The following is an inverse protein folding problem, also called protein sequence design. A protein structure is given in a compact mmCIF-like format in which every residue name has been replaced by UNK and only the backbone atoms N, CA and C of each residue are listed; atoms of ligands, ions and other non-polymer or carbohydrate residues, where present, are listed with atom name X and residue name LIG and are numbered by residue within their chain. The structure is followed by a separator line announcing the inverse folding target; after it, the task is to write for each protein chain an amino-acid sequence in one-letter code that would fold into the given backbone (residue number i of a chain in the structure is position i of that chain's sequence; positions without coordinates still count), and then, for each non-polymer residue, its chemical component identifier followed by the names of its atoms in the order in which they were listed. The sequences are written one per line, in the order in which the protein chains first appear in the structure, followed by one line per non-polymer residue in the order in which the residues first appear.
data_IF_125304330130
#
_entry.id   IF_125304330130
#
_cell.length_a   1.000
_cell.length_b   1.000
_cell.length_c   1.000
_cell.angle_alpha   90.00
_cell.angle_beta   90.00
_cell.angle_gamma   90.00
#
_symmetry.space_group_name_H-M   'P 1'
#
loop_
_entity.id
_entity.type
_entity.pdbx_description
1 polymer ?
#
# COMPACT_ATOMS: atom_id res chain seq x y z
N UNK A 1 24.82 -12.33 -21.97
CA UNK A 1 23.89 -12.70 -21.73
C UNK A 1 23.71 -11.49 -20.61
N UNK A 2 22.80 -10.68 -20.14
CA UNK A 2 22.74 -10.35 -18.76
C UNK A 2 22.38 -10.97 -17.42
N UNK A 3 23.12 -10.71 -16.81
CA UNK A 3 23.10 -10.87 -15.61
C UNK A 3 21.63 -10.92 -15.02
N UNK A 4 21.14 -12.15 -13.95
CA UNK A 4 19.86 -12.40 -13.81
C UNK A 4 19.18 -11.07 -13.05
N UNK A 5 17.86 -10.56 -13.15
CA UNK A 5 17.67 -10.04 -11.48
C UNK A 5 17.14 -10.44 -10.49
N UNK A 6 17.84 -10.61 -9.13
CA UNK A 6 17.60 -11.26 -8.33
C UNK A 6 17.36 -10.35 -7.18
N UNK A 7 16.66 -10.90 -6.01
CA UNK A 7 15.91 -10.12 -5.15
C UNK A 7 16.28 -11.10 -3.58
N UNK A 8 16.58 -10.53 -2.57
CA UNK A 8 16.89 -11.32 -1.18
C UNK A 8 16.23 -10.93 -0.60
N UNK A 9 14.97 -11.76 0.29
CA UNK A 9 14.14 -10.99 1.33
C UNK A 9 14.79 -11.27 2.46
N UNK A 10 15.96 -12.44 2.75
CA UNK A 10 16.30 -12.41 3.15
C UNK A 10 18.04 -12.81 3.07
N UNK A 11 18.66 -13.29 4.30
CA UNK A 11 20.09 -13.11 3.89
C UNK A 11 20.16 -15.32 3.32
N UNK A 12 19.53 -15.64 3.68
CA UNK A 12 19.06 -17.02 3.43
C UNK A 12 18.31 -17.50 2.33
N UNK A 13 17.83 -16.16 1.73
CA UNK A 13 16.34 -16.41 0.47
C UNK A 13 16.62 -15.60 -0.70
N UNK A 14 16.71 -16.40 -1.91
CA UNK A 14 16.77 -15.40 -3.38
C UNK A 14 15.51 -16.11 -4.26
N UNK A 15 15.28 -15.03 -4.43
CA UNK A 15 14.69 -15.36 -5.92
C UNK A 15 14.79 -14.23 -7.36
N UNK A 16 14.25 -14.61 -8.44
CA UNK A 16 14.40 -13.34 -9.38
C UNK A 16 14.17 -13.78 -10.58
N UNK A 17 14.33 -12.79 -11.81
CA UNK A 17 14.14 -12.49 -12.89
C UNK A 17 15.12 -12.92 -13.92
N UNK A 18 15.48 -14.52 -14.55
CA UNK A 18 16.78 -15.00 -15.42
C UNK A 18 17.33 -13.58 -16.46
N UNK A 19 15.63 -13.22 -17.16
CA UNK A 19 15.84 -12.74 -18.39
C UNK A 19 15.66 -10.98 -18.55
N UNK A 20 15.82 -10.46 -17.35
CA UNK A 20 15.56 -8.81 -16.91
C UNK A 20 16.80 -8.33 -17.62
N UNK A 21 15.86 -7.24 -18.26
CA UNK A 21 17.08 -6.08 -18.75
C UNK A 21 16.77 -4.81 -18.51
N UNK A 22 17.91 -4.14 -17.93
CA UNK A 22 17.74 -2.52 -17.17
C UNK A 22 17.66 -1.70 -18.09
N UNK A 23 16.32 -0.87 -18.27
CA UNK A 23 16.42 0.34 -18.25
C UNK A 23 16.91 1.41 -18.69
N UNK A 24 16.70 1.44 -16.64
CA UNK A 24 16.91 3.06 -16.61
C UNK A 24 17.90 2.71 -14.92
N UNK A 25 19.11 3.14 -14.72
CA UNK A 25 19.45 3.80 -12.96
C UNK A 25 19.65 4.73 -12.79
N UNK A 26 19.20 5.18 -11.60
CA UNK A 26 19.61 6.50 -11.29
C UNK A 26 19.80 6.49 -9.75
N UNK A 27 20.93 7.26 -8.78
CA UNK A 27 21.26 8.22 -7.99
C UNK A 27 20.72 9.00 -7.61
N UNK A 28 19.38 8.94 -6.67
CA UNK A 28 18.61 10.01 -5.95
C UNK A 28 19.20 10.36 -4.86
N UNK A 29 19.01 11.54 -4.20
CA UNK A 29 19.11 12.04 -3.18
C UNK A 29 19.07 11.08 -2.07
N UNK A 30 17.89 10.01 -1.27
CA UNK A 30 17.52 8.95 -0.77
C UNK A 30 17.41 7.70 -1.50
N UNK A 31 17.96 7.06 -2.45
CA UNK A 31 18.02 5.80 -3.04
C UNK A 31 18.27 5.77 -4.43
N UNK A 32 18.43 4.24 -4.87
CA UNK A 32 19.10 3.94 -5.62
C UNK A 32 17.94 3.49 -6.43
N UNK A 33 17.38 4.20 -7.62
CA UNK A 33 16.21 3.60 -8.66
C UNK A 33 16.63 3.07 -9.56
N UNK A 34 16.18 1.72 -10.15
CA UNK A 34 16.54 0.95 -11.06
C UNK A 34 14.94 0.25 -11.65
N UNK A 35 14.72 0.81 -13.15
CA UNK A 35 13.93 0.06 -13.88
C UNK A 35 14.40 -0.70 -14.67
N UNK A 36 13.42 -1.60 -14.95
CA UNK A 36 13.82 -3.16 -15.72
C UNK A 36 12.31 -3.48 -16.32
N UNK A 37 12.84 -4.61 -17.71
CA UNK A 37 11.90 -5.33 -18.33
C UNK A 37 12.27 -6.34 -18.20
N UNK A 38 11.02 -7.30 -17.95
CA UNK A 38 10.55 -8.95 -17.84
C UNK A 38 9.41 -9.62 -18.55
N UNK A 39 9.92 -10.51 -18.97
CA UNK A 39 9.12 -11.04 -19.92
C UNK A 39 8.15 -11.64 -19.22
N UNK A 40 8.01 -11.83 -18.09
CA UNK A 40 6.59 -12.16 -17.13
C UNK A 40 5.94 -10.69 -16.80
N UNK A 41 6.49 -10.00 -16.17
CA UNK A 41 5.81 -9.05 -15.15
C UNK A 41 5.86 -7.59 -15.96
N UNK A 42 6.51 -7.59 -17.14
CA UNK A 42 6.55 -6.44 -18.05
C UNK A 42 7.73 -5.41 -17.56
N UNK A 43 7.14 -4.24 -17.36
CA UNK A 43 8.12 -3.01 -16.52
C UNK A 43 8.05 -2.83 -15.12
N UNK A 44 8.95 -2.94 -14.42
CA UNK A 44 9.38 -3.32 -13.06
C UNK A 44 9.97 -1.90 -12.30
N UNK A 45 10.07 -1.36 -11.68
CA UNK A 45 10.88 -0.63 -10.81
C UNK A 45 11.39 -1.28 -9.32
N UNK A 46 12.65 -0.96 -8.67
CA UNK A 46 13.39 -1.63 -7.52
C UNK A 46 13.71 0.01 -6.73
N UNK A 47 13.71 -0.16 -5.32
CA UNK A 47 14.87 1.11 -5.00
C UNK A 47 15.66 0.09 -3.82
N UNK A 48 16.79 0.47 -3.99
CA UNK A 48 18.24 -0.03 -3.56
C UNK A 48 17.64 -1.99 -3.51
N UNK A 49 17.89 -2.58 -4.63
CA UNK A 49 17.55 -3.52 -5.06
C UNK A 49 16.36 -4.22 -4.78
N UNK A 50 15.39 -3.90 -3.74
CA UNK A 50 14.19 -4.05 -3.61
C UNK A 50 12.92 -3.79 -4.68
N UNK A 51 12.22 -5.23 -4.85
CA UNK A 51 10.94 -4.70 -6.06
C UNK A 51 9.94 -4.27 -5.04
N UNK A 52 9.20 -3.18 -5.65
CA UNK A 52 8.34 -2.35 -5.76
C UNK A 52 7.15 -2.57 -6.38
N UNK A 53 7.21 -1.96 -7.53
CA UNK A 53 6.38 -2.34 -8.82
C UNK A 53 6.07 -2.38 -9.91
N UNK A 54 5.04 -3.80 -10.40
CA UNK A 54 5.37 -3.71 -11.67
C UNK A 54 4.22 -3.42 -12.51
N UNK A 55 4.30 -3.77 -13.56
CA UNK A 55 2.88 -3.29 -14.91
C UNK A 55 2.25 -4.60 -14.71
N UNK A 56 2.73 -5.86 -14.41
CA UNK A 56 2.20 -7.02 -14.68
C UNK A 56 1.40 -7.81 -13.47
N UNK A 57 1.39 -6.79 -11.94
CA UNK A 57 1.13 -7.37 -10.78
C UNK A 57 0.66 -6.19 -9.83
N UNK A 58 0.61 -5.20 -9.97
CA UNK A 58 0.89 -4.00 -9.22
C UNK A 58 -0.60 -4.10 -8.85
N UNK A 59 -1.79 -4.49 -9.82
CA UNK A 59 -3.19 -4.41 -9.38
C UNK A 59 -3.41 -5.04 -8.10
N UNK A 60 -3.00 -6.61 -7.70
CA UNK A 60 -3.24 -7.18 -6.76
C UNK A 60 -2.97 -6.19 -5.97
N UNK A 61 -1.80 -5.62 -5.15
CA UNK A 61 -1.71 -4.95 -3.60
C UNK A 61 -2.45 -3.84 -3.84
N UNK A 62 -2.56 -2.77 -5.33
CA UNK A 62 -3.19 -1.59 -5.22
C UNK A 62 -4.79 -1.45 -4.74
N UNK A 63 -5.36 -2.95 -5.34
CA UNK A 63 -6.62 -3.39 -5.61
C UNK A 63 -6.76 -3.54 -3.74
N UNK A 64 -6.37 -4.33 -3.42
CA UNK A 64 -6.52 -5.32 -1.72
C UNK A 64 -5.91 -3.69 -1.02
N UNK A 65 -5.50 -2.73 -1.33
CA UNK A 65 -4.94 -1.65 -0.22
C UNK A 65 -6.07 -0.66 -0.38
N UNK A 66 -7.02 -0.25 -1.16
CA UNK A 66 -7.71 1.03 -1.46
C UNK A 66 -9.26 0.40 -1.17
N UNK A 67 -9.48 -0.73 -2.19
CA UNK A 67 -11.03 -1.18 -2.04
C UNK A 67 -11.92 -1.80 -0.99
N UNK A 68 -11.02 -1.96 -0.17
CA UNK A 68 -11.14 -2.66 1.25
C UNK A 68 -11.84 -1.70 2.07
N UNK A 69 -10.81 -0.95 2.39
CA UNK A 69 -11.04 0.31 3.52
C UNK A 69 -12.15 1.36 2.35
N UNK A 70 -12.08 1.78 1.22
CA UNK A 70 -12.72 2.58 0.51
C UNK A 70 -14.76 2.00 0.86
N UNK A 71 -14.59 0.50 0.22
CA UNK A 71 -16.09 0.28 0.18
C UNK A 71 -16.12 0.25 1.69
N UNK A 72 -15.82 -0.23 2.92
CA UNK A 72 -16.22 -0.25 4.50
C UNK A 72 -16.49 1.01 4.50
N UNK A 73 -15.48 2.30 4.24
CA UNK A 73 -16.37 3.45 4.53
C UNK A 73 -17.70 4.09 3.88
N UNK A 74 -18.36 4.49 4.05
CA UNK A 74 -20.16 4.89 3.60
C UNK A 74 -19.88 5.86 2.46
N UNK A 75 -19.21 7.03 2.37
CA UNK A 75 -19.26 8.00 1.27
C UNK A 75 -17.60 8.21 1.63
N UNK A 76 -16.41 8.03 1.38
CA UNK A 76 -14.99 8.95 1.20
C UNK A 76 -15.19 10.09 0.56
N UNK A 77 -14.27 10.85 1.08
CA UNK A 77 -14.26 12.24 0.23
C UNK A 77 -13.06 12.70 -0.01
N UNK A 78 -12.04 12.36 0.99
CA UNK A 78 -10.44 12.98 0.87
C UNK A 78 -9.74 11.55 1.41
N UNK A 79 -8.60 11.34 0.61
CA UNK A 79 -7.29 10.21 0.63
C UNK A 79 -6.35 10.83 1.19
N UNK A 80 -5.70 10.16 1.89
CA UNK A 80 -4.05 10.86 1.88
C UNK A 80 -2.91 9.50 0.84
N UNK A 81 -2.60 9.26 0.48
CA UNK A 81 -1.41 8.47 0.32
C UNK A 81 0.34 9.02 0.85
N UNK A 82 0.87 7.78 1.22
CA UNK A 82 2.06 8.61 2.23
C UNK A 82 2.75 7.20 1.15
N UNK A 83 4.01 8.02 0.26
CA UNK A 83 4.67 7.08 -1.04
C UNK A 83 3.57 7.58 -1.97
N UNK A 84 3.72 6.56 -2.80
CA UNK A 84 2.90 6.24 -4.06
C UNK A 84 3.02 7.09 -4.67
N UNK A 85 4.48 7.13 -5.05
CA UNK A 85 4.85 8.04 -6.01
C UNK A 85 4.92 7.26 -8.02
N UNK A 86 4.52 6.13 -7.50
CA UNK A 86 4.10 5.33 -8.51
C UNK A 86 2.50 5.61 -9.22
N UNK A 87 1.81 6.00 -8.48
CA UNK A 87 0.48 6.45 -8.60
C UNK A 87 -0.88 5.49 -9.19
N UNK A 88 -0.36 3.86 -8.59
CA UNK A 88 -0.95 2.95 -8.64
C UNK A 88 -1.98 3.12 -7.39
N UNK A 89 -1.71 3.44 -5.89
CA UNK A 89 -2.85 3.83 -5.07
C UNK A 89 -4.04 5.00 -5.09
N UNK A 90 -3.44 6.08 -6.29
CA UNK A 90 -4.11 7.40 -6.57
C UNK A 90 -5.33 6.74 -7.63
N UNK A 91 -4.77 6.07 -8.39
CA UNK A 91 -5.41 5.47 -9.83
C UNK A 91 -7.07 4.49 -8.90
N UNK A 92 -6.47 3.92 -8.28
CA UNK A 92 -7.44 2.91 -7.27
C UNK A 92 -8.55 4.01 -6.79
N UNK A 93 -8.15 4.97 -6.78
CA UNK A 93 -8.84 5.78 -5.53
C UNK A 93 -9.80 6.52 -6.45
N UNK A 94 -9.28 7.23 -7.29
CA UNK A 94 -9.96 7.83 -8.28
C UNK A 94 -10.88 7.06 -8.98
N UNK A 95 -11.23 5.84 -8.81
CA UNK A 95 -12.59 4.85 -9.50
C UNK A 95 -13.51 5.27 -8.12
N UNK A 96 -13.42 5.55 -7.12
CA UNK A 96 -14.10 5.89 -5.81
C UNK A 96 -14.53 7.56 -6.66
N UNK A 97 -16.04 7.85 -7.10
CA UNK A 97 -16.14 8.99 -7.82
C UNK A 97 -16.17 9.90 -6.84
N UNK A 98 -17.16 9.51 -5.51
CA UNK A 98 -16.90 10.12 -3.97
C UNK A 98 -16.08 10.97 -3.71
N UNK A 99 -14.91 10.59 -4.21
CA UNK A 99 -13.90 11.11 -3.46
C UNK A 99 -13.22 12.12 -4.67
N UNK A 100 -13.45 13.63 -3.76
CA UNK A 100 -13.20 14.43 -4.39
C UNK A 100 -11.58 15.36 -4.01
N UNK A 101 -10.92 14.95 -3.49
CA UNK A 101 -9.62 15.52 -3.16
C UNK A 101 -8.74 14.30 -3.10
N UNK A 102 -7.62 13.71 -3.43
CA UNK A 102 -6.54 12.96 -3.06
C UNK A 102 -4.93 13.60 -2.96
N UNK A 103 -4.74 13.33 -1.93
CA UNK A 103 -3.24 13.61 -1.99
C UNK A 103 -2.20 12.83 -1.82
N UNK A 104 -0.99 13.35 -2.62
CA UNK A 104 0.15 11.78 -2.10
C UNK A 104 1.13 12.82 -2.04
N UNK A 105 1.66 12.32 -1.17
CA UNK A 105 3.09 12.80 -0.37
C UNK A 105 4.41 11.44 -0.52
N UNK A 106 4.94 11.90 -1.85
CA UNK A 106 5.96 11.30 -2.29
C UNK A 106 7.48 12.27 -2.48
N UNK A 107 8.40 11.37 -1.00
CA UNK A 107 9.65 11.87 -0.66
C UNK A 107 10.49 11.81 -1.94
N UNK A 108 10.27 11.27 -3.16
CA UNK A 108 11.49 11.31 -3.80
C UNK A 108 10.67 11.34 -5.40
N UNK A 109 10.92 12.97 -5.93
CA UNK A 109 10.39 13.18 -7.39
C UNK A 109 10.82 12.59 -8.33
N UNK A 110 12.39 11.46 -8.51
CA UNK A 110 12.87 10.85 -9.05
C UNK A 110 12.47 9.47 -9.40
N UNK A 111 11.80 9.20 -8.64
CA UNK A 111 10.37 7.95 -8.73
C UNK A 111 9.27 7.93 -9.33
N UNK A 112 9.00 9.51 -8.85
CA UNK A 112 7.39 9.69 -10.01
C UNK A 112 7.90 10.10 -11.17
N UNK A 113 9.44 10.47 -11.78
CA UNK A 113 9.64 11.36 -13.00
C UNK A 113 9.66 9.68 -13.77
N UNK A 114 10.86 8.55 -12.72
CA UNK A 114 10.74 7.36 -13.80
C UNK A 114 9.80 6.57 -14.06
N UNK A 115 8.86 6.90 -13.08
CA UNK A 115 7.39 5.93 -12.80
C UNK A 115 6.11 6.30 -14.42
N UNK A 116 6.69 7.83 -14.74
CA UNK A 116 5.72 8.45 -15.57
C UNK A 116 6.34 7.98 -16.99
N UNK A 117 8.04 7.90 -16.91
CA UNK A 117 8.68 7.40 -18.20
C UNK A 117 8.28 5.87 -18.89
N UNK A 118 8.40 4.98 -17.50
CA UNK A 118 8.69 3.57 -17.99
C UNK A 118 7.14 2.87 -17.69
N UNK A 119 6.47 3.25 -16.58
CA UNK A 119 5.54 2.73 -15.83
C UNK A 119 4.43 3.87 -16.04
N UNK A 120 4.31 3.95 -17.26
CA UNK A 120 3.00 4.21 -17.10
C UNK A 120 1.65 3.92 -17.14
N UNK A 121 1.36 2.94 -17.27
CA UNK A 121 0.17 2.20 -17.13
C UNK A 121 -0.34 1.64 -15.69
N UNK A 122 1.09 2.33 -14.94
CA UNK A 122 0.65 2.15 -13.47
C UNK A 122 -0.50 3.13 -13.30
N UNK A 123 0.10 4.21 -13.03
CA UNK A 123 -0.86 5.80 -12.86
C UNK A 123 -1.85 6.02 -14.33
N UNK A 124 -1.83 5.60 -15.22
CA UNK A 124 -2.98 6.05 -16.08
C UNK A 124 -3.47 7.40 -15.97
N UNK A 125 -2.39 8.04 -15.41
CA UNK A 125 -3.23 9.92 -15.99
C UNK A 125 -3.80 10.10 -14.22
N UNK A 126 -3.78 9.34 -13.47
CA UNK A 126 -3.51 9.56 -12.21
C UNK A 126 -3.25 11.11 -11.37
N UNK A 127 -1.95 11.61 -11.90
CA UNK A 127 -1.66 12.14 -11.27
C UNK A 127 -1.56 13.65 -12.42
N UNK A 128 -2.31 13.54 -13.37
CA UNK A 128 -2.95 14.64 -14.14
C UNK A 128 -4.75 15.04 -13.90
N UNK A 129 -5.54 13.96 -13.23
CA UNK A 129 -6.76 14.25 -12.67
C UNK A 129 -6.77 15.56 -11.35
N UNK A 130 -7.54 16.17 -12.08
CA UNK A 130 -7.52 17.68 -11.01
C UNK A 130 -8.18 17.41 -9.31
N UNK A 131 -8.25 15.96 -9.18
CA UNK A 131 -8.32 15.69 -7.95
C UNK A 131 -7.49 15.21 -7.04
N UNK A 132 -6.28 14.89 -7.77
CA UNK A 132 -5.15 14.40 -7.37
C UNK A 132 -4.03 15.68 -6.82
N UNK A 133 -3.87 15.81 -5.89
CA UNK A 133 -2.45 16.57 -5.58
C UNK A 133 -0.96 15.82 -5.20
N UNK A 134 -0.11 15.95 -6.18
CA UNK A 134 1.14 15.52 -5.61
C UNK A 134 1.85 16.46 -4.80
N UNK A 135 2.46 16.32 -3.78
CA UNK A 135 3.37 16.91 -2.90
C UNK A 135 4.77 16.24 -2.79
N UNK A 136 6.27 16.94 -3.26
CA UNK A 136 7.07 16.19 -3.09
C UNK A 136 7.76 16.56 -1.73
N UNK A 137 7.94 15.62 -0.76
CA UNK A 137 8.83 15.74 -0.11
C UNK A 137 8.45 14.94 1.16
N UNK A 138 8.83 15.29 2.82
CA UNK A 138 9.10 13.93 3.58
C UNK A 138 7.34 14.07 3.82
N UNK A 139 6.58 12.96 3.86
CA UNK A 139 5.31 12.59 4.48
C UNK A 139 4.90 12.95 6.08
N UNK A 140 6.16 13.12 7.04
CA UNK A 140 6.00 13.03 8.54
C UNK A 140 5.78 14.86 8.35
N UNK A 141 6.60 15.53 7.66
CA UNK A 141 6.46 17.03 7.59
C UNK A 141 5.25 17.53 7.13
N UNK A 142 4.26 16.57 5.96
CA UNK A 142 3.56 17.25 5.59
C UNK A 142 2.08 17.12 6.58
N UNK A 143 2.39 15.55 7.12
CA UNK A 143 1.18 15.80 7.92
C UNK A 143 1.20 16.73 9.62
N UNK A 144 2.40 16.92 10.10
CA UNK A 144 2.86 17.67 10.68
C UNK A 144 2.49 19.02 10.37
N UNK A 145 2.72 19.63 9.12
CA UNK A 145 1.85 20.78 8.67
C UNK A 145 0.90 20.75 8.81
N UNK A 146 -0.25 19.86 8.83
CA UNK A 146 -1.69 20.02 8.83
C UNK A 146 -2.12 20.76 10.18
N UNK A 147 -2.87 21.71 9.54
CA UNK A 147 -3.39 22.41 11.27
C UNK A 147 -4.51 21.43 11.34
N UNK A 148 -4.46 20.66 13.13
CA UNK A 148 -5.57 19.92 13.58
C UNK A 148 -6.87 20.34 13.35
N UNK A 149 -7.09 21.98 13.58
CA UNK A 149 -8.16 22.43 13.98
C UNK A 149 -9.00 23.01 12.68
N UNK A 150 -7.96 23.31 11.31
CA UNK A 150 -9.09 22.63 9.93
C UNK A 150 -9.20 21.30 10.13
N UNK A 151 -10.68 21.24 10.16
CA UNK A 151 -11.75 19.62 10.35
C UNK A 151 -11.13 18.44 10.29
N UNK A 152 -11.29 17.30 10.49
CA UNK A 152 -10.82 16.40 9.76
C UNK A 152 -10.54 15.96 8.35
N UNK A 153 -9.32 15.48 8.01
CA UNK A 153 -9.21 15.79 7.13
C UNK A 153 -9.29 14.62 5.54
N UNK A 154 -8.82 13.29 6.42
CA UNK A 154 -8.84 11.82 5.20
C UNK A 154 -9.50 11.19 6.35
N UNK A 155 -10.48 10.95 4.90
CA UNK A 155 -11.33 9.45 5.41
C UNK A 155 -10.72 8.04 5.14
N UNK A 156 -9.70 8.07 3.93
CA UNK A 156 -8.48 7.31 3.88
C UNK A 156 -7.08 7.45 3.86
N UNK A 157 -6.60 6.98 4.45
CA UNK A 157 -4.97 6.77 4.34
C UNK A 157 -4.41 5.40 3.91
N UNK A 158 -3.48 6.20 2.82
CA UNK A 158 -2.93 4.69 2.39
C UNK A 158 -1.54 4.96 2.38
N UNK A 159 -0.56 3.98 3.18
CA UNK A 159 0.72 3.52 2.91
C UNK A 159 1.21 2.97 1.98
N UNK A 160 1.56 3.25 1.17
CA UNK A 160 1.95 2.69 0.11
C UNK A 160 3.32 3.25 0.09
N UNK A 161 4.31 2.15 0.94
CA UNK A 161 6.01 2.94 1.51
C UNK A 161 6.57 1.50 0.77
N UNK A 162 7.75 1.72 1.08
CA UNK A 162 9.07 1.28 1.49
C UNK A 162 9.19 0.75 2.90
N UNK A 163 9.36 -0.61 2.76
CA UNK A 163 9.40 -1.29 4.30
C UNK A 163 10.29 -0.39 5.35
N UNK A 164 9.98 -0.96 6.90
CA UNK A 164 10.61 0.04 7.47
C UNK A 164 11.92 -0.02 7.71
N UNK A 165 12.76 -0.75 7.48
CA UNK A 165 14.37 -0.55 7.24
C UNK A 165 14.52 0.18 5.79
N UNK A 166 14.20 1.15 5.66
CA UNK A 166 14.19 2.13 4.30
C UNK A 166 14.11 3.55 4.94
N UNK A 167 14.10 4.63 4.18
CA UNK A 167 14.05 6.09 4.36
C UNK A 167 12.41 6.26 5.08
N UNK A 168 11.54 5.64 4.53
CA UNK A 168 10.52 5.83 5.37
C UNK A 168 10.16 5.08 7.20
N UNK A 169 11.58 4.97 7.78
CA UNK A 169 11.25 4.22 8.58
C UNK A 169 10.56 4.80 9.82
N UNK A 170 10.49 6.42 9.66
CA UNK A 170 10.06 7.57 10.91
C UNK A 170 8.08 7.32 10.90
N UNK A 171 7.77 6.77 9.48
CA UNK A 171 6.30 6.85 9.39
C UNK A 171 5.74 5.31 9.85
N UNK A 172 6.50 4.80 10.14
CA UNK A 172 6.56 3.21 11.30
C UNK A 172 6.37 3.39 12.38
N UNK A 173 5.76 4.26 12.99
CA UNK A 173 6.15 4.28 14.41
C UNK A 173 4.79 4.64 15.37
N UNK A 174 4.96 4.76 16.74
CA UNK A 174 3.45 4.78 17.01
C UNK A 174 3.06 6.33 17.39
N UNK A 175 4.48 7.41 17.79
CA UNK A 175 4.24 8.83 17.92
C UNK A 175 4.04 9.34 16.27
N UNK A 176 3.69 8.33 15.21
CA UNK A 176 3.26 9.00 14.01
C UNK A 176 2.20 8.11 13.93
N UNK A 177 2.40 7.33 13.49
CA UNK A 177 0.33 6.90 14.14
C UNK A 177 -0.58 7.87 14.65
N UNK A 178 -0.47 8.37 15.88
CA UNK A 178 -0.91 8.97 16.73
C UNK A 178 -1.12 10.51 16.05
N UNK A 179 0.27 11.04 15.64
CA UNK A 179 0.07 12.42 14.75
C UNK A 179 -0.79 11.92 13.68
N UNK A 180 -0.91 10.65 12.53
CA UNK A 180 -1.77 10.60 11.52
C UNK A 180 -3.41 10.42 11.71
N UNK A 181 -3.26 10.10 13.27
CA UNK A 181 -5.30 9.98 13.69
C UNK A 181 -5.87 11.66 13.89
N UNK A 182 -5.03 12.11 14.13
CA UNK A 182 -5.23 13.87 14.31
C UNK A 182 -5.53 14.52 13.32
N UNK A 183 -5.44 13.74 11.94
CA UNK A 183 -5.55 14.18 10.49
C UNK A 183 -6.79 13.48 10.07
N UNK A 184 -6.88 12.23 10.68
CA UNK A 184 -7.99 11.26 10.04
C UNK A 184 -9.40 12.04 10.77
N UNK A 185 -10.38 11.80 9.66
CA UNK A 185 -12.03 11.63 9.58
C UNK A 185 -12.32 10.57 11.05
N UNK A 186 -13.34 11.06 11.80
CA UNK A 186 -14.08 9.83 12.63
C UNK A 186 -14.94 8.82 11.49
N UNK A 187 -13.87 7.93 11.64
CA UNK A 187 -14.70 6.31 10.92
C UNK A 187 -13.29 6.37 9.43
N UNK A 188 -12.05 7.36 9.55
CA UNK A 188 -11.48 6.74 8.62
C UNK A 188 -10.79 5.50 8.51
N UNK A 189 -10.32 4.95 7.89
CA UNK A 189 -9.17 3.49 7.59
C UNK A 189 -8.24 3.87 7.14
N UNK A 190 -7.18 3.74 7.71
CA UNK A 190 -5.66 3.70 7.18
C UNK A 190 -5.73 2.07 6.71
N UNK A 191 -5.07 2.05 5.72
CA UNK A 191 -4.42 1.17 4.75
C UNK A 191 -2.33 0.87 4.98
N UNK A 192 -2.14 -0.30 5.28
CA UNK A 192 -0.22 -0.12 4.83
C UNK A 192 -0.07 -1.68 4.34
N UNK A 193 1.04 -1.50 4.28
CA UNK A 193 1.73 -3.02 3.84
C UNK A 193 2.52 -3.72 5.06
N UNK A 194 2.62 -4.79 5.11
CA UNK A 194 2.83 -5.35 6.48
C UNK A 194 4.03 -6.08 6.12
N UNK A 195 4.34 -6.82 5.10
CA UNK A 195 5.18 -7.68 4.28
C UNK A 195 4.89 -9.16 4.43
N UNK A 196 6.19 -9.91 4.38
CA UNK A 196 5.95 -11.42 4.01
C UNK A 196 5.81 -12.32 5.40
N UNK A 197 5.16 -12.68 5.85
CA UNK A 197 4.88 -13.35 7.47
C UNK A 197 5.74 -14.81 7.40
N UNK A 198 6.34 -14.94 5.87
CA UNK A 198 7.60 -16.08 6.33
C UNK A 198 8.48 -15.79 5.97
N UNK A 199 9.14 -14.48 5.62
CA UNK A 199 10.18 -13.83 5.83
C UNK A 199 10.63 -12.67 6.72
N UNK A 200 9.95 -12.35 7.08
CA UNK A 200 9.42 -11.06 8.12
C UNK A 200 8.77 -11.36 9.30
N UNK A 201 8.42 -12.52 9.49
CA UNK A 201 7.13 -12.60 10.67
C UNK A 201 7.52 -12.04 11.77
N UNK A 202 8.67 -11.65 12.75
CA UNK A 202 8.57 -10.91 13.89
C UNK A 202 8.40 -8.82 13.65
N UNK A 203 8.72 -8.82 12.26
CA UNK A 203 8.01 -6.97 11.93
C UNK A 203 7.17 -7.07 11.66
N UNK A 204 6.47 -8.03 11.05
CA UNK A 204 4.83 -8.15 10.93
C UNK A 204 3.89 -7.89 12.17
N UNK A 205 4.28 -8.77 12.94
CA UNK A 205 4.09 -8.75 14.26
C UNK A 205 4.37 -7.43 15.04
N UNK A 206 5.66 -7.13 14.98
CA UNK A 206 5.53 -5.45 15.76
C UNK A 206 4.77 -4.71 15.24
N UNK A 207 4.46 -4.67 13.78
CA UNK A 207 3.94 -3.35 13.38
C UNK A 207 1.92 -3.39 13.63
N UNK A 208 2.01 -4.75 13.44
CA UNK A 208 0.39 -5.17 14.37
C UNK A 208 0.02 -4.99 15.54
N UNK A 209 1.10 -5.24 16.06
CA UNK A 209 1.12 -4.55 17.58
C UNK A 209 0.86 -2.96 17.85
N UNK A 210 2.04 -2.28 17.23
CA UNK A 210 1.96 -0.80 17.05
C UNK A 210 0.39 -0.09 16.76
N UNK A 211 -0.19 -0.61 15.72
CA UNK A 211 -1.44 -0.99 15.41
C UNK A 211 -2.87 -0.75 16.49
N UNK A 212 -2.03 -2.23 17.29
CA UNK A 212 -3.16 -2.21 17.91
C UNK A 212 -3.48 -1.69 18.69
N UNK A 213 -2.32 -0.94 19.70
CA UNK A 213 -2.01 0.10 20.56
C UNK A 213 -2.61 1.49 20.45
N UNK A 214 -2.96 1.69 18.80
CA UNK A 214 -3.18 2.77 18.12
C UNK A 214 -4.45 2.90 17.79
N UNK A 215 -5.25 1.63 17.28
CA UNK A 215 -6.67 1.44 16.91
C UNK A 215 -7.25 0.64 17.72
N UNK A 216 -8.92 0.75 17.56
CA UNK A 216 -9.55 0.06 17.68
C UNK A 216 -10.08 -1.36 17.16
N UNK A 217 -9.82 -1.49 15.60
CA UNK A 217 -10.34 -2.61 14.87
C UNK A 217 -8.85 -2.59 13.86
N UNK A 218 -8.39 -3.93 13.87
CA UNK A 218 -6.76 -3.77 12.95
C UNK A 218 -7.79 -5.20 12.30
N UNK A 219 -7.35 -4.77 10.98
CA UNK A 219 -7.61 -6.16 10.27
C UNK A 219 -6.40 -6.86 9.40
N UNK A 220 -6.24 -7.54 9.18
CA UNK A 220 -5.01 -8.33 8.23
C UNK A 220 -5.40 -8.80 6.92
N UNK A 221 -5.09 -8.39 5.74
CA UNK A 221 -5.50 -8.85 4.40
C UNK A 221 -4.10 -9.78 3.60
N UNK A 222 -4.50 -10.35 3.05
CA UNK A 222 -3.39 -11.50 2.59
C UNK A 222 -3.48 -11.97 1.19
N UNK A 223 -2.10 -11.46 0.18
CA UNK A 223 -2.72 -12.14 -1.11
C UNK A 223 -1.29 -12.80 -1.58
N UNK A 224 -1.36 -13.83 -2.10
CA UNK A 224 0.18 -13.75 -3.05
C UNK A 224 0.12 -12.50 -4.31
N UNK A 225 1.58 -12.13 -4.05
CA UNK A 225 2.49 -10.65 -4.94
C UNK A 225 3.35 -11.59 -5.15
N UNK A 226 3.46 -11.87 -7.21
CA UNK A 226 4.13 -12.73 -8.34
C UNK A 226 5.56 -11.84 -7.87
N UNK A 227 5.68 -10.35 -7.96
CA UNK A 227 6.69 -9.60 -7.61
C UNK A 227 7.55 -10.00 -6.61
N UNK A 228 6.68 -10.05 -5.51
CA UNK A 228 7.05 -10.08 -4.06
C UNK A 228 7.86 -11.62 -3.63
N UNK A 229 7.17 -12.81 -4.66
CA UNK A 229 7.84 -14.29 -4.72
C UNK A 229 6.76 -15.02 -3.44
N UNK A 230 5.95 -14.07 -2.74
CA UNK A 230 5.54 -14.30 -1.23
C UNK A 230 4.14 -14.58 -1.45
N UNK A 231 3.40 -14.65 -0.02
CA UNK A 231 2.16 -14.04 0.58
C UNK A 231 2.78 -12.82 1.17
N UNK A 232 2.04 -12.15 0.62
CA UNK A 232 2.44 -10.53 1.50
C UNK A 232 0.86 -10.16 2.00
N UNK A 233 1.30 -10.00 3.53
CA UNK A 233 0.23 -9.01 4.47
C UNK A 233 0.56 -7.66 4.09
N UNK A 234 -0.74 -7.31 4.14
CA UNK A 234 -1.08 -6.00 4.51
C UNK A 234 -2.24 -5.89 5.36
N UNK A 235 -2.11 -4.29 6.41
CA UNK A 235 -3.49 -4.21 7.44
C UNK A 235 -4.31 -3.50 6.60
N UNK A 236 -5.47 -3.20 7.58
CA UNK A 236 -6.67 -2.31 7.70
C UNK A 236 -6.67 -1.73 9.11
N UNK A 237 -6.46 -0.27 9.56
CA UNK A 237 -6.99 -0.02 10.78
C UNK A 237 -7.78 1.33 10.89
N UNK A 238 -8.75 1.14 11.93
CA UNK A 238 -10.17 1.93 12.04
C UNK A 238 -10.27 2.31 13.55
N UNK A 239 -10.57 3.18 13.95
CA UNK A 239 -11.53 2.96 15.61
C UNK A 239 -12.87 2.82 15.38
N UNK A 240 -13.51 2.67 14.07
CA UNK A 240 -15.05 2.23 14.23
C UNK A 240 -15.69 1.46 13.00
N UNK A 241 -14.96 1.29 12.21
CA UNK A 241 -15.12 0.51 10.74
C UNK A 241 -14.48 -0.45 11.02
N UNK A 242 -14.60 -1.68 10.46
CA UNK A 242 -14.16 -3.31 9.70
C UNK A 242 -14.26 -3.76 8.70
N UNK A 243 -13.51 -3.19 7.60
CA UNK A 243 -13.60 -3.45 6.31
C UNK A 243 -14.08 -5.59 6.16
N UNK A 244 -13.64 -6.15 7.01
CA UNK A 244 -13.22 -7.45 7.12
C UNK A 244 -15.17 -7.99 7.88
N UNK A 245 -15.97 -7.44 8.21
CA UNK A 245 -17.42 -7.06 8.71
C UNK A 245 -17.98 -7.08 7.48
N UNK A 246 -17.78 -6.13 6.30
CA UNK A 246 -18.61 -6.17 5.25
C UNK A 246 -18.77 -7.48 4.27
N UNK A 247 -20.16 -7.94 4.32
CA UNK A 247 -20.66 -9.07 3.57
C UNK A 247 -20.74 -8.97 1.75
N UNK A 248 -20.36 -10.21 0.92
CA UNK A 248 -20.25 -10.39 -0.34
C UNK A 248 -21.37 -9.47 -1.24
N UNK A 249 -22.69 -9.67 -0.36
CA UNK A 249 -23.83 -9.14 -0.99
C UNK A 249 -23.84 -7.53 -1.09
N UNK A 250 -23.58 -7.10 0.35
CA UNK A 250 -22.99 -5.17 0.86
C UNK A 250 -21.82 -5.19 -0.45
N UNK A 251 -20.71 -5.29 -0.49
CA UNK A 251 -19.66 -5.36 -1.63
C UNK A 251 -20.33 -5.10 -2.72
N UNK A 252 -21.07 -5.94 -3.37
CA UNK A 252 -21.28 -6.27 -4.62
C UNK A 252 -22.80 -5.19 -5.14
N UNK A 253 -23.36 -4.69 -4.15
CA UNK A 253 -24.55 -3.28 -4.13
C UNK A 253 -23.35 -2.19 -4.07
N UNK A 254 -22.59 -2.10 -3.09
CA UNK A 254 -21.48 -0.88 -2.90
C UNK A 254 -20.86 -0.47 -4.49
N UNK A 255 -20.18 -1.59 -5.09
CA UNK A 255 -19.86 -1.60 -6.09
C UNK A 255 -20.15 -0.97 -7.42
N UNK A 256 -21.23 -1.61 -7.12
CA UNK A 256 -22.71 -1.29 -8.58
C UNK A 256 -22.87 0.55 -8.52
N UNK A 257 -23.50 0.21 -7.06
CA UNK A 257 -23.64 1.81 -7.21
C UNK A 257 -22.22 2.86 -7.07
N UNK A 258 -21.64 2.72 -6.48
CA UNK A 258 -20.74 3.41 -6.99
C UNK A 258 -19.89 2.92 -9.04
N UNK A 259 -20.18 2.35 -9.71
CA UNK A 259 -19.91 2.35 -11.06
C UNK A 259 -18.35 1.30 -11.08
N UNK A 260 -18.02 0.67 -10.31
CA UNK A 260 -16.86 0.12 -10.31
C UNK A 260 -16.86 -1.28 -10.93
N UNK A 261 -16.77 -1.23 -12.05
CA UNK A 261 -16.25 -2.56 -13.09
C UNK A 261 -15.47 -2.97 -13.31
N UNK A 262 -14.24 -2.06 -13.01
CA UNK A 262 -12.86 -2.71 -13.83
C UNK A 262 -11.89 -2.90 -12.88
N UNK A 263 -12.14 -4.02 -11.71
CA UNK A 263 -10.88 -4.41 -10.94
C UNK A 263 -10.75 -5.76 -12.01
N UNK A 264 -9.14 -5.88 -11.56
CA UNK A 264 -8.20 -7.04 -11.99
C UNK A 264 -8.29 -8.10 -11.25
N UNK A 265 -8.46 -7.54 -10.32
CA UNK A 265 -8.02 -9.12 -8.94
C UNK A 265 -9.09 -8.80 -7.83
N UNK A 266 -9.59 -7.66 -7.50
CA UNK A 266 -10.60 -7.71 -6.11
C UNK A 266 -11.64 -7.94 -6.55
N UNK A 267 -12.83 -8.74 -5.99
CA UNK A 267 -14.11 -8.96 -6.03
C UNK A 267 -14.68 -9.35 -4.38
N UNK A 268 -15.99 -9.42 -4.73
CA UNK A 268 -16.78 -9.38 -3.53
C UNK A 268 -16.24 -11.37 -3.39
N UNK A 269 -16.20 -12.33 -4.35
CA UNK A 269 -15.82 -13.43 -3.70
C UNK A 269 -14.28 -13.37 -2.95
N UNK A 270 -13.25 -12.65 -3.60
CA UNK A 270 -12.33 -12.67 -2.93
C UNK A 270 -11.84 -11.64 -1.55
N UNK A 271 -12.96 -10.78 -1.41
CA UNK A 271 -12.53 -10.06 -0.35
C UNK A 271 -12.54 -11.09 1.08
N UNK A 272 -13.55 -11.75 1.39
CA UNK A 272 -13.72 -13.10 2.72
C UNK A 272 -12.50 -13.97 2.66
N UNK A 273 -11.59 -13.82 1.76
CA UNK A 273 -10.45 -15.16 1.61
C UNK A 273 -9.44 -13.65 1.79
N UNK A 274 -9.35 -12.90 1.30
CA UNK A 274 -8.52 -11.41 1.98
C UNK A 274 -8.18 -11.40 3.07
N UNK A 275 -8.93 -11.67 4.11
CA UNK A 275 -9.18 -11.33 5.27
C UNK A 275 -9.12 -12.96 6.63
N UNK A 276 -8.60 -13.93 5.49
CA UNK A 276 -8.28 -14.97 6.12
C UNK A 276 -7.17 -15.46 5.73
N UNK A 277 -6.45 -15.58 7.37
CA UNK A 277 -4.88 -16.23 7.42
C UNK A 277 -5.06 -17.41 7.53
N UNK A 278 -4.04 -18.37 6.81
CA UNK A 278 -3.94 -19.52 7.15
C UNK A 278 -3.36 -20.11 8.27
N UNK A 279 -3.97 -21.21 9.18
CA UNK A 279 -3.47 -21.35 9.88
C UNK A 279 -2.23 -21.49 10.55
N UNK A 280 -0.94 -21.90 9.75
CA UNK A 280 0.35 -21.25 9.88
C UNK A 280 0.63 -20.28 9.50
N UNK A 281 0.04 -19.54 8.94
CA UNK A 281 0.56 -18.14 9.28
C UNK A 281 0.23 -17.35 10.72
N UNK A 282 -0.94 -17.39 11.23
CA UNK A 282 -1.63 -17.14 12.53
C UNK A 282 -0.69 -17.78 13.72
N UNK A 283 -0.48 -19.54 13.48
CA UNK A 283 0.91 -19.81 14.06
C UNK A 283 2.21 -19.41 14.18
N UNK A 284 2.55 -18.75 13.37
CA UNK A 284 3.85 -18.45 13.31
C UNK A 284 4.04 -16.84 13.65
N UNK A 285 3.16 -15.96 13.35
CA UNK A 285 2.79 -14.62 13.57
C UNK A 285 2.19 -14.69 15.46
N UNK A 286 2.20 -15.91 16.23
CA UNK A 286 1.66 -15.63 17.62
C UNK A 286 3.19 -16.36 18.15
N UNK A 287 3.93 -16.26 17.71
CA UNK A 287 5.26 -16.78 18.53
C UNK A 287 6.06 -15.13 18.61
N UNK A 288 5.54 -14.07 18.27
CA UNK A 288 6.34 -12.50 17.93
C UNK A 288 5.58 -11.44 18.45
N UNK A 289 3.45 -11.96 18.46
CA UNK A 289 2.84 -11.11 19.02
C UNK A 289 2.82 -11.03 20.56
N UNK A 290 2.51 -9.85 21.16
CA UNK A 290 2.46 -9.41 22.09
C UNK A 290 0.95 -10.23 22.93
N UNK A 291 1.19 -10.78 23.78
CA UNK A 291 0.11 -11.30 24.93
C UNK A 291 -1.39 -10.14 24.62
N UNK A 292 -2.66 -10.84 24.06
CA UNK A 292 -4.05 -9.94 24.33
C UNK A 292 -3.78 -9.74 25.70
N UNK A 293 -4.01 -8.29 26.09
CA UNK A 293 -4.34 -7.77 27.12
C UNK A 293 -5.90 -7.84 27.81
#
# INVERSE_FOLDING_TARGET
VSAPLLFRPTADAVYGFPNARRLACVDSPYQRIEVWDTPQLGRLFTLDGRPMTSTGDEFIYHECMVHPAALAHPAPKAALVLGGGDGGAARQLLKHAGIARIVVAELDAEVVRLTREYLADVQDGAFDDPRVELVIGDAADYVAGIDAKAAAQFDLVVFDLTPPDSPAASLYTLDFYRQLKRVMSPGAVLTLHLGSPYFHAERVAGLLDDLRDTFAVVRTMHTFIPLYGSLWMMASASDTLDPAALTAETLTQRLAARRIDSLKHYDAALHTGLFSASRSVRDKLSQFLKPSS
#
